data_IF_556738909380
#
_entry.id   IF_556738909380
#
_cell.length_a   1.000
_cell.length_b   1.000
_cell.length_c   1.000
_cell.angle_alpha   90.00
_cell.angle_beta   90.00
_cell.angle_gamma   90.00
#
_symmetry.space_group_name_H-M   'P 1'
#
loop_
_entity.id
_entity.type
_entity.pdbx_description
1 polymer ?
#
# COMPACT_ATOMS: atom_id res chain seq x y z
N UNK A 1 -5.56 -44.52 10.53
CA UNK A 1 -6.74 -44.01 11.53
C UNK A 1 -6.75 -42.37 10.71
N UNK A 2 -7.62 -41.93 9.85
CA UNK A 2 -8.06 -40.50 9.53
C UNK A 2 -9.08 -40.30 10.25
N UNK A 3 -8.86 -39.12 10.92
CA UNK A 3 -9.84 -38.57 11.77
C UNK A 3 -10.61 -37.11 11.08
N UNK A 4 -11.84 -37.73 10.73
CA UNK A 4 -12.61 -36.80 9.84
C UNK A 4 -13.28 -35.92 10.77
N UNK A 5 -12.72 -34.61 10.99
CA UNK A 5 -13.11 -33.37 11.82
C UNK A 5 -14.21 -33.11 11.09
N UNK A 6 -15.44 -33.08 12.43
CA UNK A 6 -16.46 -32.77 12.42
C UNK A 6 -16.45 -31.17 11.83
N UNK A 7 -17.87 -31.13 11.13
CA UNK A 7 -17.68 -29.54 9.96
C UNK A 7 -18.05 -28.69 10.72
N UNK A 8 -18.83 -28.51 12.53
CA UNK A 8 -19.21 -27.83 13.15
C UNK A 8 -17.33 -27.17 14.17
N UNK A 9 -16.53 -28.16 14.30
CA UNK A 9 -15.76 -27.65 14.91
C UNK A 9 -14.41 -26.65 13.50
N UNK A 10 -15.02 -26.80 12.31
CA UNK A 10 -14.40 -25.67 11.19
C UNK A 10 -14.89 -24.16 11.52
N UNK A 11 -16.06 -24.66 11.44
CA UNK A 11 -16.86 -23.05 11.78
C UNK A 11 -16.63 -22.28 12.53
N UNK A 12 -16.15 -22.96 14.01
CA UNK A 12 -16.15 -21.86 15.26
C UNK A 12 -14.89 -21.61 14.74
N UNK A 13 -13.72 -22.25 14.42
CA UNK A 13 -12.30 -22.16 14.08
C UNK A 13 -12.26 -20.55 13.37
N UNK A 14 -13.22 -20.60 12.18
CA UNK A 14 -13.37 -19.83 10.97
C UNK A 14 -13.99 -17.82 12.13
N UNK A 15 -14.70 -18.55 12.72
CA UNK A 15 -15.42 -17.36 13.45
C UNK A 15 -14.34 -17.03 14.36
N UNK A 16 -13.54 -17.76 15.06
CA UNK A 16 -12.43 -16.80 16.10
C UNK A 16 -11.23 -16.23 15.60
N UNK A 17 -10.99 -17.10 14.48
CA UNK A 17 -10.23 -15.96 13.29
C UNK A 17 -10.39 -14.66 12.98
N UNK A 18 -11.68 -15.20 12.38
CA UNK A 18 -12.55 -13.67 12.24
C UNK A 18 -12.88 -12.23 12.97
N UNK A 19 -12.97 -12.97 14.11
CA UNK A 19 -13.38 -11.92 15.15
C UNK A 19 -11.73 -11.38 15.68
N UNK A 20 -10.53 -11.76 15.79
CA UNK A 20 -9.38 -11.60 16.01
C UNK A 20 -9.11 -10.67 14.74
N UNK A 21 -9.25 -10.96 13.67
CA UNK A 21 -9.39 -9.80 12.51
C UNK A 21 -9.84 -8.57 12.90
N UNK A 22 -11.21 -8.82 13.28
CA UNK A 22 -12.00 -7.77 13.46
C UNK A 22 -11.48 -6.61 14.42
N UNK A 23 -11.12 -7.24 15.49
CA UNK A 23 -10.49 -6.33 16.58
C UNK A 23 -9.47 -6.03 16.16
N UNK A 24 -8.49 -6.42 15.89
CA UNK A 24 -6.99 -5.67 14.94
C UNK A 24 -7.63 -4.56 13.99
N UNK A 25 -8.36 -4.87 12.95
CA UNK A 25 -9.21 -3.68 12.52
C UNK A 25 -9.57 -2.17 13.43
N UNK A 26 -10.39 -2.97 14.00
CA UNK A 26 -11.19 -1.69 15.47
C UNK A 26 -9.98 -1.03 15.68
N UNK A 27 -9.14 -1.47 16.19
CA UNK A 27 -8.05 -1.18 17.52
C UNK A 27 -7.12 -0.46 16.24
N UNK A 28 -6.96 -0.77 15.58
CA UNK A 28 -5.81 0.03 13.95
C UNK A 28 -6.47 1.35 13.53
N UNK A 29 -8.14 2.10 14.10
CA UNK A 29 -8.16 3.11 14.10
C UNK A 29 -7.70 3.98 14.39
N UNK A 30 -7.88 3.76 16.01
CA UNK A 30 -7.80 5.00 17.27
C UNK A 30 -5.76 4.80 17.06
N UNK A 31 -5.24 4.03 16.54
CA UNK A 31 -3.98 4.12 16.76
C UNK A 31 -3.73 4.74 15.86
N UNK A 32 -4.47 4.84 14.42
CA UNK A 32 -3.98 5.36 13.26
C UNK A 32 -4.24 7.11 13.71
N UNK A 33 -5.05 7.44 14.29
CA UNK A 33 -5.53 8.82 14.37
C UNK A 33 -4.64 9.34 15.40
N UNK A 34 -4.48 8.38 16.95
CA UNK A 34 -3.14 9.30 17.53
C UNK A 34 -2.02 9.28 16.52
N UNK A 35 -1.42 8.37 15.68
CA UNK A 35 -0.03 8.48 15.07
C UNK A 35 -0.62 9.66 14.27
N UNK A 36 -1.77 9.71 13.92
CA UNK A 36 -1.09 10.83 12.46
C UNK A 36 -1.29 12.41 13.37
N UNK A 37 -2.33 12.63 14.25
CA UNK A 37 -1.96 13.22 15.25
C UNK A 37 -0.02 13.91 15.87
N UNK A 38 0.25 12.80 16.27
CA UNK A 38 1.69 12.71 16.92
C UNK A 38 2.45 13.10 16.02
N UNK A 39 2.33 12.85 14.09
CA UNK A 39 3.08 13.49 13.27
C UNK A 39 2.74 15.18 12.71
N UNK A 40 1.51 14.86 12.82
CA UNK A 40 1.26 16.66 12.56
C UNK A 40 1.36 17.55 13.77
N UNK A 41 1.46 16.96 14.96
CA UNK A 41 1.36 18.35 15.79
C UNK A 41 2.62 18.75 15.80
N UNK A 42 4.37 18.43 15.49
CA UNK A 42 5.06 19.19 14.87
C UNK A 42 5.12 20.12 14.51
N UNK A 43 4.11 19.77 13.52
CA UNK A 43 3.98 21.18 12.52
C UNK A 43 3.14 22.27 12.53
N UNK A 44 2.42 21.89 13.89
CA UNK A 44 1.58 23.06 14.33
C UNK A 44 2.55 23.58 14.92
N UNK A 45 2.93 22.76 16.21
CA UNK A 45 4.09 23.98 16.94
C UNK A 45 5.04 24.51 16.39
N UNK A 46 5.61 24.29 15.05
CA UNK A 46 6.51 24.75 14.84
C UNK A 46 6.10 26.44 13.51
N UNK A 47 4.87 26.43 14.00
CA UNK A 47 4.24 27.74 12.74
C UNK A 47 4.61 27.36 11.58
N UNK A 48 4.85 26.25 10.90
CA UNK A 48 5.29 25.75 9.80
C UNK A 48 4.22 25.81 8.67
N UNK A 49 2.87 26.00 8.91
CA UNK A 49 1.83 26.19 8.43
C UNK A 49 1.32 27.53 7.95
N UNK A 50 1.31 27.93 6.54
CA UNK A 50 0.61 29.69 6.52
C UNK A 50 0.21 29.25 5.40
N UNK A 51 -0.89 30.67 5.55
CA UNK A 51 -2.23 30.56 4.84
C UNK A 51 -1.38 31.01 3.38
N UNK A 52 -1.55 30.77 2.29
CA UNK A 52 -0.76 30.84 1.38
C UNK A 52 -2.06 31.62 0.19
N UNK A 53 -1.34 32.87 -0.31
CA UNK A 53 -2.92 33.73 -0.72
C UNK A 53 -2.92 33.48 -2.22
N UNK A 54 -1.68 33.28 -3.10
CA UNK A 54 -2.03 33.11 -4.01
C UNK A 54 -2.88 31.74 -4.46
N UNK A 55 -3.20 30.71 -3.80
CA UNK A 55 -3.57 29.60 -3.94
C UNK A 55 -4.56 29.36 -3.03
N UNK A 56 -5.04 29.94 -1.70
CA UNK A 56 -6.23 30.05 -1.50
C UNK A 56 -6.49 29.17 -0.11
N UNK A 57 -5.22 28.36 0.08
CA UNK A 57 -5.19 27.47 1.40
C UNK A 57 -4.12 27.15 1.95
N UNK A 58 -4.22 26.69 3.07
CA UNK A 58 -2.83 26.30 4.19
C UNK A 58 -2.08 25.31 4.23
N UNK A 59 -1.03 25.74 3.55
CA UNK A 59 0.43 24.76 3.49
C UNK A 59 1.31 24.88 4.01
N UNK A 60 2.65 24.51 3.69
CA UNK A 60 3.87 24.79 4.34
C UNK A 60 4.24 25.35 3.20
N UNK A 61 4.84 26.47 3.14
CA UNK A 61 5.84 26.77 1.91
C UNK A 61 7.19 26.49 1.68
N UNK A 62 7.64 26.67 1.12
CA UNK A 62 9.18 26.14 0.29
C UNK A 62 10.05 26.92 0.95
N UNK A 63 9.84 27.97 1.76
CA UNK A 63 10.56 28.51 2.28
C UNK A 63 10.75 27.85 3.63
N UNK A 64 10.03 27.43 4.13
CA UNK A 64 10.16 26.51 5.54
C UNK A 64 10.43 25.23 5.11
N UNK A 65 11.80 24.77 4.69
CA UNK A 65 12.48 23.56 4.36
C UNK A 65 12.32 23.08 5.35
N UNK A 66 12.21 22.89 7.05
CA UNK A 66 12.07 22.14 7.63
C UNK A 66 10.23 21.17 7.55
N UNK A 67 9.23 22.25 7.57
CA UNK A 67 7.85 21.50 7.56
C UNK A 67 7.98 20.67 6.41
N UNK A 68 8.51 21.18 5.23
CA UNK A 68 8.56 20.99 3.77
C UNK A 68 9.07 19.52 3.75
N UNK A 69 10.04 18.71 4.64
CA UNK A 69 10.66 17.97 4.58
C UNK A 69 10.55 16.58 5.72
N UNK A 70 9.82 17.32 6.57
CA UNK A 70 9.24 16.59 8.04
C UNK A 70 8.05 15.54 7.57
N UNK A 71 7.22 15.60 6.54
CA UNK A 71 5.80 15.00 6.52
C UNK A 71 6.28 13.84 5.31
N UNK A 72 7.53 14.31 4.31
CA UNK A 72 7.80 12.84 3.27
C UNK A 72 8.50 11.98 3.92
N UNK A 73 9.50 12.90 4.98
CA UNK A 73 10.65 12.11 5.66
C UNK A 73 10.08 10.66 7.06
N UNK A 74 9.03 11.16 7.33
CA UNK A 74 7.71 10.43 8.65
C UNK A 74 6.78 9.67 7.54
N UNK A 75 6.40 10.42 6.45
CA UNK A 75 5.35 9.20 5.69
C UNK A 75 6.05 8.20 4.71
N UNK A 76 7.00 8.78 4.43
CA UNK A 76 8.00 7.41 4.10
C UNK A 76 8.86 7.25 3.78
N UNK A 77 9.83 7.97 4.54
CA UNK A 77 11.34 7.36 5.58
C UNK A 77 10.61 6.35 6.42
N UNK A 78 9.90 6.94 7.37
CA UNK A 78 10.06 6.14 8.73
C UNK A 78 9.32 4.48 7.93
N UNK A 79 8.16 4.13 6.79
CA UNK A 79 7.81 3.01 6.86
C UNK A 79 8.67 2.38 5.50
N UNK A 80 10.08 3.22 4.83
CA UNK A 80 10.69 2.78 4.09
C UNK A 80 11.98 2.01 5.55
N UNK A 81 12.22 2.95 6.04
CA UNK A 81 13.38 2.55 7.55
C UNK A 81 13.32 0.93 7.88
N UNK A 82 11.49 1.36 8.41
CA UNK A 82 11.24 -0.06 9.24
C UNK A 82 11.38 -1.35 8.45
N UNK A 83 10.79 -1.52 6.92
CA UNK A 83 10.99 -2.22 6.22
C UNK A 83 12.47 -2.64 5.65
N UNK A 84 13.28 -1.67 5.78
CA UNK A 84 15.11 -2.31 5.39
C UNK A 84 15.59 -2.93 6.42
N UNK A 85 15.06 -2.31 7.88
CA UNK A 85 15.30 -3.02 8.92
C UNK A 85 14.87 -4.99 9.05
N UNK A 86 13.14 -4.68 8.94
CA UNK A 86 12.86 -5.81 8.77
C UNK A 86 13.78 -6.93 7.99
N UNK A 87 13.62 -6.08 6.80
CA UNK A 87 14.47 -7.28 5.58
C UNK A 87 15.78 -7.54 5.90
N UNK A 88 16.62 -6.67 6.25
CA UNK A 88 18.01 -6.75 6.22
C UNK A 88 18.09 -7.70 7.66
N UNK A 89 17.43 -8.12 8.62
CA UNK A 89 17.09 -9.19 9.66
C UNK A 89 17.04 -10.28 9.41
N UNK A 90 16.03 -9.96 8.13
CA UNK A 90 15.41 -11.64 7.49
C UNK A 90 16.72 -12.07 6.40
N UNK A 91 17.40 -11.15 5.65
CA UNK A 91 18.37 -12.01 5.41
C UNK A 91 19.43 -12.06 5.79
N UNK A 92 20.20 -11.59 6.58
CA UNK A 92 20.87 -11.92 7.71
C UNK A 92 20.42 -13.46 8.34
N UNK A 93 19.04 -13.75 9.06
CA UNK A 93 18.50 -14.85 9.12
C UNK A 93 18.80 -16.04 7.95
N UNK A 94 18.19 -15.74 6.80
CA UNK A 94 18.67 -16.66 5.60
C UNK A 94 19.74 -16.98 5.54
N UNK A 95 20.73 -16.08 5.47
CA UNK A 95 22.04 -16.48 5.55
C UNK A 95 23.42 -17.32 6.15
N UNK A 96 22.52 -16.96 7.19
CA UNK A 96 22.85 -17.99 8.82
C UNK A 96 22.74 -19.25 8.66
N UNK A 97 21.32 -19.70 7.77
CA UNK A 97 21.02 -21.16 7.76
C UNK A 97 21.19 -21.99 7.02
N UNK A 98 22.12 -23.04 6.97
CA UNK A 98 22.89 -23.61 6.55
C UNK A 98 21.93 -24.50 5.51
N UNK A 99 22.73 -24.55 4.41
CA UNK A 99 22.10 -25.35 2.65
C UNK A 99 20.86 -26.46 2.75
N UNK A 100 21.21 -27.38 4.14
CA UNK A 100 20.10 -28.65 4.18
C UNK A 100 18.67 -27.92 4.07
N UNK A 101 18.04 -27.38 3.43
CA UNK A 101 17.07 -27.13 3.75
C UNK A 101 15.79 -27.67 2.50
N UNK A 102 15.03 -28.60 3.52
CA UNK A 102 13.74 -28.85 2.73
C UNK A 102 12.84 -28.36 1.59
N UNK A 103 12.40 -29.33 0.86
CA UNK A 103 11.69 -28.68 -0.79
C UNK A 103 10.32 -27.83 0.29
N UNK A 104 9.63 -27.69 1.18
CA UNK A 104 8.86 -27.02 2.19
C UNK A 104 9.40 -25.21 2.49
N UNK A 105 10.81 -25.49 3.25
CA UNK A 105 11.10 -24.03 2.92
C UNK A 105 11.23 -23.24 1.73
N UNK A 106 12.01 -24.10 0.59
CA UNK A 106 11.85 -23.20 -0.91
C UNK A 106 10.84 -22.79 -1.38
N UNK A 107 10.04 -23.51 -1.11
CA UNK A 107 7.94 -22.94 -1.50
C UNK A 107 7.63 -21.92 -0.72
N UNK A 108 8.24 -21.87 1.01
CA UNK A 108 7.82 -20.39 1.69
C UNK A 108 8.65 -19.62 0.97
N UNK A 109 10.40 -19.71 0.96
CA UNK A 109 11.04 -18.41 0.70
C UNK A 109 10.39 -18.25 -1.07
N UNK A 110 9.81 -18.94 -1.83
CA UNK A 110 9.69 -17.89 -2.97
C UNK A 110 8.06 -17.23 -2.80
N UNK A 111 7.35 -17.94 -1.71
CA UNK A 111 6.11 -16.68 -1.35
C UNK A 111 6.60 -15.33 -0.40
N UNK A 112 7.35 -15.88 0.39
CA UNK A 112 7.98 -14.57 0.60
C UNK A 112 8.83 -13.39 -0.57
N UNK A 113 9.29 -14.15 -1.40
CA UNK A 113 10.43 -13.07 -2.37
C UNK A 113 9.28 -12.61 -3.15
N UNK A 114 7.64 -13.09 -3.34
CA UNK A 114 7.02 -12.98 -4.30
C UNK A 114 6.59 -11.67 -3.63
N UNK A 115 6.29 -11.33 -2.09
CA UNK A 115 5.88 -10.40 -1.28
C UNK A 115 6.92 -9.18 -0.94
N UNK A 116 8.27 -9.79 -1.18
CA UNK A 116 9.39 -8.82 -1.42
C UNK A 116 9.45 -8.00 -2.51
N UNK A 117 9.46 -8.60 -3.60
CA UNK A 117 9.32 -8.09 -5.30
C UNK A 117 8.18 -7.06 -5.02
N UNK A 118 7.00 -7.51 -4.44
CA UNK A 118 5.60 -6.44 -4.65
C UNK A 118 6.07 -5.42 -3.99
N UNK A 119 6.73 -5.12 -2.48
CA UNK A 119 7.23 -4.32 -1.63
C UNK A 119 8.28 -3.37 -2.11
N UNK A 120 9.15 -3.62 -3.05
CA UNK A 120 9.96 -2.93 -3.76
C UNK A 120 9.44 -2.45 -4.97
N UNK A 121 8.37 -2.99 -5.50
CA UNK A 121 8.00 -2.31 -6.61
C UNK A 121 6.83 -1.05 -5.75
N UNK A 122 6.59 -1.37 -4.80
CA UNK A 122 5.81 -0.49 -3.85
C UNK A 122 6.67 1.05 -4.00
N UNK A 123 7.81 1.03 -3.36
CA UNK A 123 9.00 1.71 -2.89
C UNK A 123 9.48 2.28 -4.15
N UNK A 124 9.68 1.86 -5.26
CA UNK A 124 10.19 2.19 -6.27
C UNK A 124 9.54 3.11 -6.87
N UNK A 125 7.92 3.17 -7.19
CA UNK A 125 6.85 3.67 -7.19
C UNK A 125 6.69 5.12 -6.93
N UNK A 126 6.56 4.97 -4.94
CA UNK A 126 6.37 5.84 -4.59
C UNK A 126 7.67 7.08 -4.62
N UNK A 127 8.91 6.46 -5.17
CA UNK A 127 10.33 7.48 -5.06
C UNK A 127 10.00 8.24 -6.30
N UNK A 128 9.65 7.50 -7.53
CA UNK A 128 9.39 8.28 -8.49
C UNK A 128 8.32 9.02 -8.44
N UNK A 129 7.11 8.61 -8.09
CA UNK A 129 5.91 9.66 -7.46
C UNK A 129 6.80 10.78 -6.90
N UNK A 130 7.69 10.90 -5.72
CA UNK A 130 8.19 11.91 -4.85
C UNK A 130 9.46 12.44 -5.63
N UNK A 131 10.19 11.84 -6.90
CA UNK A 131 11.42 12.81 -7.50
C UNK A 131 10.75 14.48 -8.03
N UNK A 132 9.75 14.34 -8.94
CA UNK A 132 9.27 15.77 -9.19
C UNK A 132 9.08 16.45 -7.79
N UNK A 133 8.99 16.23 -7.10
CA UNK A 133 8.91 17.23 -5.68
C UNK A 133 10.46 17.89 -5.50
N UNK A 134 11.36 16.59 -5.12
CA UNK A 134 12.77 16.97 -4.90
C UNK A 134 13.59 17.39 -5.55
N UNK A 135 13.16 17.16 -6.98
CA UNK A 135 13.03 18.22 -8.02
C UNK A 135 13.09 19.53 -8.38
N UNK A 136 11.83 20.02 -8.03
CA UNK A 136 11.05 21.10 -7.87
C UNK A 136 11.98 22.02 -6.66
N UNK A 137 12.25 21.11 -5.37
CA UNK A 137 12.43 21.63 -3.87
C UNK A 137 13.95 22.20 -4.32
N UNK A 138 14.61 21.65 -4.91
CA UNK A 138 16.21 21.91 -5.58
C UNK A 138 16.17 22.80 -5.87
N UNK A 139 15.58 22.81 -7.00
CA UNK A 139 15.40 23.99 -8.38
C UNK A 139 15.18 25.32 -7.20
N UNK A 140 14.64 25.05 -6.56
CA UNK A 140 14.29 26.48 -5.21
C UNK A 140 14.94 26.68 -4.65
N UNK A 141 16.25 25.72 -3.85
CA UNK A 141 17.20 25.96 -2.92
C UNK A 141 18.26 26.29 -4.05
N UNK A 142 18.68 26.35 -5.22
CA UNK A 142 19.51 27.01 -6.03
C UNK A 142 19.09 28.07 -6.38
N UNK A 143 17.90 28.22 -7.37
CA UNK A 143 17.42 29.72 -7.42
C UNK A 143 16.69 30.91 -6.67
N UNK A 144 16.14 30.49 -5.68
CA UNK A 144 15.83 31.36 -4.73
C UNK A 144 14.23 31.34 -5.76
N UNK A 145 13.54 30.87 -6.60
CA UNK A 145 11.95 31.17 -7.48
C UNK A 145 11.07 30.07 -7.20
N UNK A 146 10.13 30.61 -6.69
CA UNK A 146 9.30 29.31 -6.76
C UNK A 146 8.78 29.20 -8.10
N UNK A 147 8.42 28.04 -8.33
CA UNK A 147 7.44 27.96 -9.92
C UNK A 147 6.23 28.17 -9.35
N UNK A 148 5.47 28.18 -10.49
CA UNK A 148 3.44 28.29 -9.81
C UNK A 148 3.10 26.75 -9.96
N UNK A 149 3.47 26.15 -11.22
CA UNK A 149 3.36 24.28 -11.18
C UNK A 149 3.81 23.86 -9.93
N UNK A 150 4.40 24.34 -8.72
CA UNK A 150 5.23 23.76 -7.67
C UNK A 150 4.33 22.80 -6.90
N UNK A 151 3.13 23.64 -6.17
CA UNK A 151 1.95 23.27 -5.24
C UNK A 151 1.32 21.83 -6.00
N UNK A 152 0.85 22.20 -7.32
CA UNK A 152 0.29 21.36 -8.07
C UNK A 152 0.71 19.65 -8.29
N UNK A 153 2.04 20.18 -8.38
CA UNK A 153 3.09 18.98 -9.12
C UNK A 153 2.91 17.89 -7.13
N UNK A 154 3.14 18.62 -6.66
CA UNK A 154 3.49 18.13 -5.19
C UNK A 154 2.38 17.54 -4.58
N UNK A 155 1.09 18.24 -4.63
CA UNK A 155 0.08 17.46 -4.44
C UNK A 155 -0.68 16.10 -5.14
N UNK A 156 0.15 16.06 -6.79
CA UNK A 156 -0.56 15.12 -8.03
C UNK A 156 0.43 13.74 -7.36
N UNK A 157 1.52 13.89 -6.81
CA UNK A 157 2.21 12.91 -5.98
C UNK A 157 1.60 11.98 -5.37
N UNK A 158 1.30 11.99 -3.95
CA UNK A 158 0.66 11.37 -3.04
C UNK A 158 -0.66 10.85 -3.95
N UNK A 159 -1.34 11.65 -4.33
CA UNK A 159 -2.80 11.08 -5.10
C UNK A 159 -2.70 10.06 -6.05
N UNK A 160 -1.77 10.58 -7.22
CA UNK A 160 -1.28 9.13 -7.79
C UNK A 160 -0.89 7.89 -7.15
N UNK A 161 -0.05 7.95 -6.05
CA UNK A 161 0.74 7.23 -5.04
C UNK A 161 -0.54 6.13 -4.49
N UNK A 162 -2.00 7.12 -4.14
CA UNK A 162 -2.54 6.57 -3.54
C UNK A 162 -3.37 5.10 -4.56
N UNK A 163 -4.04 6.24 -5.81
CA UNK A 163 -4.69 5.32 -6.54
C UNK A 163 -3.55 4.08 -6.74
N UNK A 164 -2.82 4.18 -6.96
CA UNK A 164 -2.07 3.15 -7.54
C UNK A 164 -1.67 1.70 -6.44
N UNK A 165 -1.71 2.37 -5.31
CA UNK A 165 -1.10 1.78 -3.95
C UNK A 165 -2.71 0.94 -4.05
N UNK A 166 -4.17 1.87 -3.95
CA UNK A 166 -4.90 0.89 -3.99
C UNK A 166 -5.25 -0.18 -5.30
N UNK A 167 -5.08 0.20 -6.24
CA UNK A 167 -5.22 -1.18 -7.15
C UNK A 167 -4.48 -2.01 -6.87
N UNK A 168 -3.16 -1.90 -6.43
CA UNK A 168 -2.11 -2.98 -5.95
C UNK A 168 -2.85 -3.71 -4.83
N UNK A 169 -3.49 -3.42 -3.68
CA UNK A 169 -3.90 -4.06 -2.83
C UNK A 169 -4.66 -5.47 -3.12
N UNK A 170 -5.44 -4.26 -4.30
CA UNK A 170 -6.47 -5.71 -4.72
C UNK A 170 -5.95 -7.09 -5.63
N UNK A 171 -4.80 -6.68 -5.88
CA UNK A 171 -4.34 -8.07 -7.01
C UNK A 171 -3.05 -8.89 -5.68
N UNK A 172 -2.91 -7.87 -4.71
CA UNK A 172 -1.79 -8.84 -3.94
C UNK A 172 -2.32 -9.98 -3.10
N UNK A 173 -4.11 -9.49 -3.11
CA UNK A 173 -4.69 -10.11 -1.85
C UNK A 173 -5.21 -11.02 -2.43
N UNK A 174 -4.60 -12.40 -1.81
CA UNK A 174 -5.08 -14.12 -3.05
C UNK A 174 -6.30 -14.31 -2.67
N UNK A 175 -6.67 -14.17 -1.50
CA UNK A 175 -8.25 -13.86 -1.28
C UNK A 175 -9.14 -13.51 -2.12
N UNK A 176 -8.64 -12.46 -2.58
CA UNK A 176 -9.86 -11.25 -3.69
C UNK A 176 -9.58 -11.68 -4.50
N UNK A 177 -8.17 -11.55 -5.25
CA UNK A 177 -8.05 -12.12 -6.56
C UNK A 177 -8.61 -13.13 -6.99
N UNK A 178 -8.43 -14.40 -6.35
CA UNK A 178 -9.46 -15.41 -6.26
C UNK A 178 -10.81 -15.21 -6.54
N UNK A 179 -11.22 -14.26 -5.90
CA UNK A 179 -12.94 -14.26 -5.73
C UNK A 179 -13.49 -13.05 -7.12
N UNK A 180 -12.43 -12.60 -7.72
CA UNK A 180 -12.50 -11.52 -9.00
C UNK A 180 -11.99 -12.22 -9.75
N UNK A 181 -11.35 -13.12 -9.89
CA UNK A 181 -10.70 -14.08 -11.25
C UNK A 181 -12.36 -14.76 -11.57
N UNK A 182 -13.01 -15.53 -10.19
CA UNK A 182 -13.77 -16.42 -10.12
C UNK A 182 -15.24 -15.46 -10.81
N UNK A 183 -15.54 -14.12 -10.38
CA UNK A 183 -16.62 -13.70 -10.26
C UNK A 183 -16.48 -13.07 -12.44
N UNK A 184 -15.25 -12.85 -12.90
CA UNK A 184 -15.41 -12.72 -14.08
C UNK A 184 -14.99 -13.94 -14.92
N UNK A 185 -14.79 -15.28 -14.74
CA UNK A 185 -14.84 -16.66 -14.99
C UNK A 185 -16.66 -16.39 -15.29
N UNK A 186 -17.32 -16.44 -14.53
CA UNK A 186 -18.99 -16.36 -14.02
C UNK A 186 -19.70 -15.64 -14.80
N UNK A 187 -19.25 -14.57 -14.86
CA UNK A 187 -19.36 -13.64 -15.82
C UNK A 187 -19.91 -14.18 -17.75
N UNK A 188 -18.38 -14.59 -18.09
CA UNK A 188 -17.78 -14.77 -19.16
C UNK A 188 -18.82 -16.03 -19.59
N UNK A 189 -19.00 -17.46 -18.84
CA UNK A 189 -19.99 -18.30 -18.92
C UNK A 189 -21.18 -17.91 -19.12
N UNK A 190 -21.91 -17.27 -18.13
CA UNK A 190 -22.87 -16.51 -18.70
C UNK A 190 -23.68 -15.96 -19.52
N UNK A 191 -22.50 -15.02 -19.96
CA UNK A 191 -23.03 -14.38 -21.73
C UNK A 191 -22.35 -15.55 -22.38
N UNK A 192 -22.00 -16.21 -22.73
CA UNK A 192 -21.88 -17.35 -23.79
C UNK A 192 -23.37 -17.70 -23.83
N UNK A 193 -23.55 -19.01 -22.68
CA UNK A 193 -24.73 -19.25 -22.58
C UNK A 193 -25.88 -18.72 -23.27
N UNK A 194 -26.22 -17.50 -23.11
CA UNK A 194 -27.22 -16.20 -23.55
C UNK A 194 -27.16 -15.78 -24.95
N UNK A 195 -26.02 -15.82 -25.46
CA UNK A 195 -26.03 -16.13 -26.61
C UNK A 195 -26.12 -17.00 -27.64
N UNK A 196 -25.75 -18.52 -26.80
CA UNK A 196 -26.36 -19.69 -27.95
C UNK A 196 -27.65 -20.37 -27.55
N UNK A 197 -28.21 -19.48 -26.64
CA UNK A 197 -29.77 -19.62 -26.38
C UNK A 197 -30.13 -18.70 -27.56
N UNK A 198 -29.97 -17.28 -27.97
CA UNK A 198 -30.19 -16.56 -28.34
C UNK A 198 -30.18 -17.21 -30.09
N UNK A 199 -28.99 -17.92 -30.34
CA UNK A 199 -28.72 -18.57 -31.82
C UNK A 199 -29.88 -18.88 -32.02
N UNK A 200 -30.21 -20.26 -31.12
CA UNK A 200 -31.04 -21.44 -31.43
C UNK A 200 -32.17 -20.90 -31.34
N UNK A 201 -32.55 -19.75 -30.27
CA UNK A 201 -34.05 -18.53 -30.51
C UNK A 201 -34.41 -18.09 -32.47
N UNK A 202 -33.28 -17.99 -32.92
CA UNK A 202 -33.27 -17.55 -34.18
C UNK A 202 -33.27 -18.52 -35.40
N UNK A 203 -33.25 -19.36 -35.34
CA UNK A 203 -33.36 -20.53 -36.12
C UNK A 203 -34.21 -21.17 -36.10
N UNK A 204 -35.44 -21.11 -34.95
CA UNK A 204 -36.96 -21.66 -35.15
C UNK A 204 -37.71 -20.74 -36.38
#
# INVERSE_FOLDING_TARGET
MSYSKKPSDLAIHNLEKWFQFYWLYVSAIPVQLVGAFIVLCPLLIWHDIIYLPNEYYCFAPFTKVRGFLWLPLIAYGSPLLLLSLIYLRITIFIRQQPNNQTLIVNQRQQRDLAAIQRIFINVALLVVCGTPCVTLLLMYLITGIEHPLSYRITWAGPEVSMAILSVQMIFMTPQLKNIIIRRRQNRVTTLDITIQMRAIATNQ
#
